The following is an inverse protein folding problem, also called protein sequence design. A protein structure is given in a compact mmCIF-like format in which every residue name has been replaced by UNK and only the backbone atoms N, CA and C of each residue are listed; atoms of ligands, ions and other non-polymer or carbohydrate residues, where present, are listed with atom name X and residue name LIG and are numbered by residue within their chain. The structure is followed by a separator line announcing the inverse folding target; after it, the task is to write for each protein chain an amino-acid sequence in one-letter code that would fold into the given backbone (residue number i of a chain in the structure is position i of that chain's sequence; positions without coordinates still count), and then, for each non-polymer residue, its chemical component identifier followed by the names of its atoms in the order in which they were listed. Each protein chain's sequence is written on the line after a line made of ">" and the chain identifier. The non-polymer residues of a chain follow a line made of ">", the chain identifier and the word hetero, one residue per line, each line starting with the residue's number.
data_IF_086078392180
#
_entry.id   IF_086078392180
#
_cell.length_a   1.000
_cell.length_b   1.000
_cell.length_c   1.000
_cell.angle_alpha   90.00
_cell.angle_beta   90.00
_cell.angle_gamma   90.00
#
_symmetry.space_group_name_H-M   'P 1'
#
loop_
_entity.id
_entity.type
_entity.pdbx_description
1 polymer ?
#
# COMPACT_ATOMS: atom_id res chain seq x y z
N UNK A 1 -0.49 12.00 -22.88
CA UNK A 1 -1.36 12.45 -22.63
C UNK A 1 -2.40 11.73 -23.25
N UNK A 2 -3.03 10.56 -22.56
CA UNK A 2 -3.96 9.48 -23.03
C UNK A 2 -5.01 9.50 -22.41
N UNK A 3 -6.05 9.32 -23.28
CA UNK A 3 -7.54 9.66 -23.48
C UNK A 3 -8.10 9.02 -22.86
N UNK A 4 -8.34 8.81 -21.52
CA UNK A 4 -9.53 7.73 -20.64
C UNK A 4 -10.92 8.59 -20.90
N UNK A 5 -11.40 7.10 -21.57
CA UNK A 5 -13.26 8.39 -20.76
C UNK A 5 -13.59 9.45 -21.41
N UNK A 6 -13.05 10.20 -22.40
CA UNK A 6 -13.44 11.55 -22.54
C UNK A 6 -12.90 12.49 -21.10
N UNK A 7 -12.13 12.24 -20.51
CA UNK A 7 -11.02 13.19 -19.30
C UNK A 7 -9.90 12.92 -19.64
N UNK A 8 -9.04 14.38 -19.52
CA UNK A 8 -7.92 14.17 -19.89
C UNK A 8 -7.15 14.06 -18.44
N UNK A 9 -6.47 12.87 -18.54
CA UNK A 9 -5.77 12.30 -17.85
C UNK A 9 -4.25 12.63 -17.44
N UNK A 10 -2.84 13.41 -16.91
CA UNK A 10 -1.87 13.28 -17.33
C UNK A 10 -1.22 12.33 -17.65
N UNK A 11 -0.60 11.76 -17.88
CA UNK A 11 0.19 10.37 -18.16
C UNK A 11 1.15 10.52 -16.83
N UNK A 12 1.95 11.44 -16.48
CA UNK A 12 2.94 11.73 -15.35
C UNK A 12 2.73 11.22 -14.03
N UNK A 13 1.06 11.56 -14.19
CA UNK A 13 0.17 10.81 -12.84
C UNK A 13 0.08 9.63 -12.58
N UNK A 14 -0.50 9.34 -13.89
CA UNK A 14 -0.79 7.64 -13.77
C UNK A 14 0.54 6.48 -13.74
N UNK A 15 1.61 6.93 -14.16
CA UNK A 15 3.14 6.60 -13.87
C UNK A 15 3.63 6.30 -12.88
N UNK A 16 3.40 7.61 -12.26
CA UNK A 16 3.40 8.15 -11.04
C UNK A 16 2.88 7.11 -9.94
N UNK A 17 1.15 6.95 -9.76
CA UNK A 17 0.49 6.33 -9.29
C UNK A 17 0.82 4.67 -9.42
N UNK A 18 1.43 4.01 -10.48
CA UNK A 18 2.15 2.78 -10.91
C UNK A 18 3.30 2.57 -10.15
N UNK A 19 4.05 3.42 -10.33
CA UNK A 19 5.57 3.27 -9.85
C UNK A 19 5.16 3.11 -8.35
N UNK A 20 4.38 3.71 -7.56
CA UNK A 20 4.14 3.90 -6.32
C UNK A 20 3.44 2.39 -5.71
N UNK A 21 2.74 2.01 -6.32
CA UNK A 21 2.09 0.59 -6.39
C UNK A 21 3.14 -0.61 -6.11
N UNK A 22 3.91 -0.41 -7.41
CA UNK A 22 5.33 -0.67 -7.00
C UNK A 22 6.21 -1.32 -5.89
N UNK A 23 6.33 0.56 -5.73
CA UNK A 23 7.83 0.34 -4.24
C UNK A 23 6.65 -0.09 -2.65
N UNK A 24 5.83 -0.16 -2.97
CA UNK A 24 4.67 -0.06 -1.75
C UNK A 24 4.79 -1.94 -1.98
N UNK A 25 4.85 -2.57 -3.01
CA UNK A 25 5.03 -4.34 -2.98
C UNK A 25 6.07 -4.52 -2.51
N UNK A 26 7.24 -3.70 -2.80
CA UNK A 26 8.72 -4.14 -3.12
C UNK A 26 8.74 -3.77 -1.34
N UNK A 27 8.46 -2.59 -0.76
CA UNK A 27 8.16 -2.21 0.83
C UNK A 27 7.56 -3.47 1.78
N UNK A 28 7.21 -4.38 1.29
CA UNK A 28 6.51 -5.15 1.67
C UNK A 28 6.93 -6.37 1.92
N UNK A 29 7.90 -6.63 1.00
CA UNK A 29 8.95 -7.64 0.60
C UNK A 29 10.04 -7.45 1.32
N UNK A 30 10.49 -6.30 1.58
CA UNK A 30 11.31 -6.02 2.54
C UNK A 30 11.37 -5.90 3.81
N UNK A 31 10.09 -5.13 4.10
CA UNK A 31 9.62 -5.21 5.93
C UNK A 31 9.69 -6.67 5.84
N UNK A 32 8.90 -7.98 4.99
CA UNK A 32 9.12 -9.23 5.51
C UNK A 32 10.93 -10.05 5.91
N UNK A 33 11.58 -9.74 4.82
CA UNK A 33 12.97 -10.11 4.75
C UNK A 33 13.66 -9.92 6.19
N UNK A 34 13.54 -8.04 6.48
CA UNK A 34 14.43 -7.74 7.46
C UNK A 34 13.82 -8.74 8.69
N UNK A 35 12.48 -8.87 9.01
CA UNK A 35 12.28 -9.34 10.10
C UNK A 35 12.61 -10.38 10.58
N UNK A 36 12.96 -11.14 9.17
CA UNK A 36 13.24 -13.20 9.08
C UNK A 36 14.66 -12.71 9.51
N UNK A 37 15.03 -11.74 8.65
CA UNK A 37 16.82 -11.46 8.86
C UNK A 37 17.14 -11.49 10.76
N UNK A 38 16.14 -10.43 11.04
CA UNK A 38 16.17 -10.28 12.35
C UNK A 38 15.97 -11.08 13.86
N UNK A 39 14.85 -12.24 13.23
CA UNK A 39 14.84 -13.33 14.14
C UNK A 39 15.81 -14.74 13.68
N UNK A 40 17.20 -14.45 13.37
CA UNK A 40 18.23 -15.69 12.38
C UNK A 40 17.38 -16.75 11.59
N UNK A 41 16.05 -16.01 11.46
CA UNK A 41 15.82 -17.23 9.51
C UNK A 41 16.35 -16.86 8.53
N UNK A 42 16.24 -18.03 8.15
CA UNK A 42 15.96 -18.01 6.44
C UNK A 42 15.39 -17.63 5.70
N UNK A 43 14.76 -16.42 4.65
CA UNK A 43 14.04 -16.02 4.46
C UNK A 43 13.26 -16.89 3.04
N UNK A 44 12.35 -17.47 3.76
CA UNK A 44 11.74 -18.68 2.48
C UNK A 44 11.00 -17.88 1.40
N UNK A 45 10.74 -18.92 0.06
CA UNK A 45 10.34 -18.84 -1.13
C UNK A 45 9.02 -17.17 -0.83
N UNK A 46 9.10 -16.55 -1.58
CA UNK A 46 8.37 -15.58 -2.06
C UNK A 46 6.74 -15.91 -1.89
N UNK A 47 6.20 -16.63 -2.87
CA UNK A 47 5.16 -17.22 -2.81
C UNK A 47 4.31 -17.54 -1.93
N UNK A 48 4.98 -17.72 -0.10
CA UNK A 48 4.13 -18.03 0.80
C UNK A 48 3.23 -17.05 1.33
N UNK A 49 4.00 -16.04 1.19
CA UNK A 49 3.34 -14.82 1.73
C UNK A 49 2.28 -13.89 0.85
N UNK A 50 2.09 -14.37 -0.51
CA UNK A 50 1.71 -13.39 -1.47
C UNK A 50 0.11 -12.66 -0.60
N UNK A 51 -0.49 -13.52 0.13
CA UNK A 51 -2.08 -12.92 0.33
C UNK A 51 -2.00 -11.86 1.33
N UNK A 52 -0.59 -11.68 2.30
CA UNK A 52 -0.37 -10.72 3.15
C UNK A 52 0.08 -9.54 2.18
N UNK A 53 1.37 -9.41 1.76
CA UNK A 53 1.75 -8.72 0.55
C UNK A 53 0.74 -8.06 -0.40
N UNK A 54 -0.06 -8.74 -0.56
CA UNK A 54 -1.09 -8.07 -1.48
C UNK A 54 -2.42 -7.43 -0.37
N UNK A 55 -2.57 -7.86 0.61
CA UNK A 55 -3.28 -6.99 1.03
C UNK A 55 -2.67 -5.54 2.07
N UNK A 56 -1.69 -5.81 1.90
CA UNK A 56 -0.70 -4.69 2.50
C UNK A 56 -0.74 -3.44 1.35
N UNK A 57 -0.50 -3.96 -0.13
CA UNK A 57 -0.22 -3.00 -0.91
C UNK A 57 -1.97 -2.24 -1.67
N UNK A 58 -2.75 -3.11 -1.23
CA UNK A 58 -4.00 -2.77 -1.86
C UNK A 58 -4.22 -1.96 -1.25
N UNK A 59 -4.87 -2.20 0.39
CA UNK A 59 -4.79 -1.28 1.45
C UNK A 59 -4.13 0.21 1.32
N UNK A 60 -2.99 0.29 1.41
CA UNK A 60 -2.17 1.13 1.76
C UNK A 60 -2.15 2.00 -0.10
N UNK A 61 -2.69 1.07 -0.89
CA UNK A 61 -2.97 2.41 -2.54
C UNK A 61 -4.26 3.26 -2.53
N UNK A 62 -5.09 1.90 -1.78
CA UNK A 62 -6.55 2.94 -1.39
C UNK A 62 -6.56 3.68 -0.57
N UNK A 63 -5.30 3.82 0.19
CA UNK A 63 -5.38 5.12 1.10
C UNK A 63 -4.78 6.04 0.56
N UNK A 64 -3.78 5.85 -0.32
CA UNK A 64 -3.69 6.99 -0.92
C UNK A 64 -4.37 7.74 -2.44
N UNK A 65 -5.21 6.97 -2.43
CA UNK A 65 -6.15 7.02 -3.71
C UNK A 65 -6.80 7.85 -2.81
N UNK A 66 -7.91 7.56 -1.39
CA UNK A 66 -8.67 8.59 -1.08
C UNK A 66 -7.96 9.82 -0.50
N UNK A 67 -7.04 9.62 0.15
CA UNK A 67 -6.48 11.00 0.12
C UNK A 67 -6.32 12.20 -0.72
N UNK A 68 -6.33 11.40 -2.07
CA UNK A 68 -5.73 12.62 -3.20
C UNK A 68 -4.76 13.02 -3.48
N UNK A 69 -3.75 11.55 -3.58
CA UNK A 69 -2.44 11.58 -3.31
C UNK A 69 -1.67 12.27 -4.84
N UNK A 70 -2.60 11.58 -6.12
CA UNK A 70 -2.26 12.08 -7.14
C UNK A 70 -3.33 13.12 -7.66
N UNK A 71 -3.75 14.38 -6.96
CA UNK A 71 -4.24 15.13 -7.80
C UNK A 71 -2.83 16.32 -8.53
N UNK A 72 -3.36 16.70 -9.77
CA UNK A 72 -2.76 17.39 -10.76
C UNK A 72 -2.54 19.07 -9.80
N UNK A 73 -3.17 19.13 -9.09
CA UNK A 73 -2.85 20.69 -8.07
C UNK A 73 -1.75 20.67 -7.23
N UNK A 74 -2.03 19.22 -6.57
CA UNK A 74 -1.57 18.69 -5.53
C UNK A 74 0.61 18.70 -5.98
N UNK A 75 0.69 18.59 -6.82
CA UNK A 75 2.19 18.14 -7.94
C UNK A 75 2.48 19.65 -8.37
N UNK A 76 1.89 20.36 -7.65
CA UNK A 76 2.41 22.12 -7.65
C UNK A 76 3.94 22.44 -7.29
N UNK A 77 3.37 22.15 -5.62
CA UNK A 77 4.51 22.00 -4.55
C UNK A 77 4.96 20.81 -3.81
N UNK A 78 5.83 20.21 -3.55
CA UNK A 78 6.58 19.37 -3.04
C UNK A 78 6.10 19.37 -1.45
N UNK A 79 5.70 20.52 -0.91
CA UNK A 79 5.59 20.54 0.08
C UNK A 79 3.98 19.72 0.35
N UNK A 80 3.36 20.31 -0.50
CA UNK A 80 1.89 19.65 -0.75
C UNK A 80 1.53 18.45 -0.82
N UNK A 81 2.72 17.72 -1.70
CA UNK A 81 2.57 16.31 -2.04
C UNK A 81 2.81 15.44 -0.86
N UNK A 82 4.38 16.00 -0.38
CA UNK A 82 4.46 15.39 1.17
C UNK A 82 3.74 15.28 2.34
N UNK A 83 2.79 16.51 2.23
CA UNK A 83 1.89 16.26 3.57
C UNK A 83 1.14 15.45 2.83
N UNK A 84 0.47 15.62 1.80
CA UNK A 84 -0.52 14.17 1.61
C UNK A 84 -0.08 12.65 1.76
N UNK A 85 1.10 12.60 1.46
CA UNK A 85 1.81 11.08 1.50
C UNK A 85 1.92 10.93 2.71
N UNK A 86 2.55 11.75 3.67
CA UNK A 86 2.25 11.66 5.10
C UNK A 86 0.99 11.07 5.93
N UNK A 87 -0.09 11.65 5.23
CA UNK A 87 -1.87 11.50 5.70
C UNK A 87 -1.78 10.39 5.41
N UNK A 88 -1.58 9.98 4.15
CA UNK A 88 -1.93 8.93 3.22
C UNK A 88 -1.14 7.80 4.18
N UNK A 89 -0.16 7.83 4.48
CA UNK A 89 0.52 6.62 4.93
C UNK A 89 -0.07 6.13 6.39
N UNK A 90 -0.67 7.25 7.05
CA UNK A 90 -1.41 7.19 8.11
C UNK A 90 -2.52 6.81 8.73
N UNK A 91 -2.90 6.54 7.78
CA UNK A 91 -4.67 6.79 6.90
C UNK A 91 -4.40 5.04 6.73
N UNK A 92 -3.38 4.41 6.17
CA UNK A 92 -3.29 3.38 5.68
C UNK A 92 -3.11 2.34 6.56
N UNK A 93 -1.48 3.11 7.40
CA UNK A 93 -1.59 2.15 8.37
C UNK A 93 -2.23 1.56 9.55
N UNK A 94 -3.43 3.03 9.76
CA UNK A 94 -4.95 2.63 10.77
C UNK A 94 -5.48 1.37 10.12
N UNK A 95 -6.04 1.50 8.88
CA UNK A 95 -6.72 1.12 8.07
C UNK A 95 -6.48 -1.21 7.79
N UNK A 96 -5.21 -0.96 7.82
CA UNK A 96 -4.17 -2.54 7.90
C UNK A 96 -4.39 -2.61 9.70
N UNK A 97 -4.09 -2.01 10.39
CA UNK A 97 -4.34 -2.29 11.89
C UNK A 97 -5.77 -2.88 11.98
N UNK A 98 -6.69 -2.08 11.72
CA UNK A 98 -8.12 -2.66 11.52
C UNK A 98 -8.70 -3.74 11.09
N UNK A 99 -7.76 -4.00 9.81
CA UNK A 99 -8.33 -5.32 9.15
C UNK A 99 -7.54 -6.65 9.50
N UNK A 100 -6.25 -6.55 9.96
CA UNK A 100 -5.27 -7.33 10.69
C UNK A 100 -6.24 -7.76 11.71
N UNK A 101 -6.69 -6.89 13.11
CA UNK A 101 -7.01 -7.44 13.79
C UNK A 101 -8.31 -8.09 13.76
N UNK A 102 -9.21 -7.68 12.67
CA UNK A 102 -10.34 -8.53 12.27
C UNK A 102 -10.45 -9.65 11.47
N UNK A 103 -9.80 -9.57 10.70
CA UNK A 103 -9.27 -10.91 10.27
C UNK A 103 -8.97 -11.98 10.95
N UNK A 104 -7.77 -11.57 11.86
CA UNK A 104 -7.34 -12.67 13.00
C UNK A 104 -8.95 -13.26 14.23
N UNK A 105 -8.97 -12.28 14.71
CA UNK A 105 -10.56 -12.15 15.25
C UNK A 105 -11.35 -13.38 14.74
N UNK A 106 -11.99 -13.15 12.97
CA UNK A 106 -12.70 -13.66 12.09
C UNK A 106 -11.80 -15.37 12.37
N UNK A 107 -10.89 -15.48 11.89
CA UNK A 107 -10.47 -16.79 11.83
C UNK A 107 -9.87 -17.75 13.40
N UNK A 108 -9.67 -16.72 14.55
CA UNK A 108 -9.82 -17.47 15.88
C UNK A 108 -11.67 -17.93 16.51
N UNK A 109 -12.59 -17.29 15.53
CA UNK A 109 -13.66 -18.16 15.78
C UNK A 109 -13.99 -19.37 15.18
N UNK A 110 -13.16 -19.92 14.10
CA UNK A 110 -13.14 -21.11 13.41
C UNK A 110 -12.74 -22.03 13.89
N UNK A 111 -11.90 -22.21 15.02
CA UNK A 111 -10.78 -22.78 15.68
C UNK A 111 -11.71 -23.30 16.83
N UNK A 112 -12.85 -23.09 17.40
CA UNK A 112 -13.61 -23.06 18.72
C UNK A 112 -14.92 -24.35 18.51
N UNK A 113 -14.45 -24.89 17.19
CA UNK A 113 -15.97 -26.20 17.09
C UNK A 113 -15.06 -27.90 16.57
#
# INVERSE_FOLDING_TARGET
>A
MIRVFKHYVPTPLLVLGLLEFFVLIASAELGWRVRVYQIGGQPGSVVGNIPEILTFGVVMYVAYLAVGAYQASACRSVRESISRVMVASGVGLVGLSVIFFWCRLLRSGAQCC
#
